data_IF_329266952353
#
_entry.id   IF_329266952353
#
_cell.length_a   1.000
_cell.length_b   1.000
_cell.length_c   1.000
_cell.angle_alpha   90.00
_cell.angle_beta   90.00
_cell.angle_gamma   90.00
#
_symmetry.space_group_name_H-M   'P 1'
#
loop_
_entity.id
_entity.type
_entity.pdbx_description
1 polymer ?
#
# COMPACT_ATOMS: atom_id res chain seq x y z
N UNK A 1 46.15 18.25 13.45
CA UNK A 1 44.97 18.35 11.93
C UNK A 1 44.17 17.68 11.68
N UNK A 2 42.98 17.45 12.90
CA UNK A 2 42.15 16.55 12.62
C UNK A 2 40.88 16.80 11.49
N UNK A 3 40.85 16.20 10.80
CA UNK A 3 39.87 15.91 9.44
C UNK A 3 38.85 16.17 9.70
N UNK A 4 37.60 16.76 9.99
CA UNK A 4 36.11 16.65 10.35
C UNK A 4 35.77 15.85 9.07
N UNK A 5 35.25 14.77 9.64
CA UNK A 5 34.65 14.27 8.41
C UNK A 5 33.15 14.74 8.59
N UNK A 6 32.76 15.68 7.53
CA UNK A 6 31.60 15.86 7.02
C UNK A 6 30.54 14.71 6.37
N UNK A 7 29.37 14.52 7.22
CA UNK A 7 28.68 13.21 7.20
C UNK A 7 27.76 13.90 6.83
N UNK A 8 27.31 13.67 4.99
CA UNK A 8 26.59 14.11 4.27
C UNK A 8 25.16 13.40 4.64
N UNK A 9 24.22 14.40 5.68
CA UNK A 9 23.06 13.83 6.12
C UNK A 9 22.51 13.81 4.63
N UNK A 10 21.63 12.28 4.19
CA UNK A 10 20.94 12.14 2.86
C UNK A 10 19.79 12.90 3.15
N UNK A 11 19.96 13.63 2.56
CA UNK A 11 18.26 14.58 2.17
C UNK A 11 17.38 13.49 2.01
N UNK A 12 16.57 12.77 3.35
CA UNK A 12 15.11 12.14 3.38
C UNK A 12 14.42 13.08 2.43
N UNK A 13 14.01 12.72 1.00
CA UNK A 13 12.94 13.38 0.12
C UNK A 13 11.48 13.02 0.87
N UNK A 14 10.27 13.38 0.85
CA UNK A 14 9.44 13.21 1.22
C UNK A 14 8.54 12.43 0.05
N UNK A 15 8.64 11.02 0.83
CA UNK A 15 7.82 10.12 -0.31
C UNK A 15 5.70 10.20 -0.53
N UNK A 16 5.77 10.64 0.42
CA UNK A 16 4.40 11.32 0.70
C UNK A 16 4.17 13.14 1.35
N UNK A 17 3.53 13.94 0.51
CA UNK A 17 3.25 14.90 0.99
C UNK A 17 2.06 15.55 0.75
N UNK A 18 1.06 15.99 2.01
CA UNK A 18 -0.42 16.72 1.56
C UNK A 18 0.13 18.68 2.53
N UNK A 19 -0.48 19.32 1.45
CA UNK A 19 -0.36 20.24 1.85
C UNK A 19 -1.03 21.15 1.60
N UNK A 20 -1.59 21.86 3.26
CA UNK A 20 -2.54 21.96 3.12
C UNK A 20 -4.39 21.83 2.27
N UNK A 21 -4.03 20.41 2.39
CA UNK A 21 -5.43 19.35 1.82
C UNK A 21 -6.46 19.34 2.10
N UNK A 22 -7.38 19.92 1.68
CA UNK A 22 -9.30 19.58 1.91
C UNK A 22 -9.53 18.83 0.91
N UNK A 23 -10.42 18.07 1.02
CA UNK A 23 -11.45 17.08 0.17
C UNK A 23 -12.75 16.67 0.75
N UNK A 24 -13.88 17.51 -0.05
CA UNK A 24 -14.97 17.25 -0.07
C UNK A 24 -15.85 16.22 -1.04
N UNK A 25 -16.77 15.18 -0.57
CA UNK A 25 -17.10 14.59 -1.72
C UNK A 25 -17.96 15.06 -2.18
N UNK A 26 -18.74 15.17 -3.26
CA UNK A 26 -19.42 15.64 -4.08
C UNK A 26 -20.84 15.26 -3.47
N UNK A 27 -22.17 16.05 -3.29
CA UNK A 27 -23.20 16.16 -2.60
C UNK A 27 -23.33 15.69 -0.77
N UNK A 28 -21.89 15.80 -0.63
CA UNK A 28 -21.68 16.27 1.05
C UNK A 28 -21.78 17.51 1.46
N UNK A 29 -21.91 17.91 2.58
CA UNK A 29 -21.99 19.52 3.07
C UNK A 29 -20.66 19.63 3.83
N UNK A 30 -19.78 18.90 4.15
CA UNK A 30 -18.74 18.89 5.01
C UNK A 30 -17.70 18.74 4.18
N UNK A 31 -16.12 18.91 4.70
CA UNK A 31 -15.19 18.30 4.29
C UNK A 31 -14.58 17.02 4.89
N UNK A 32 -14.39 15.84 4.42
CA UNK A 32 -13.67 14.79 5.13
C UNK A 32 -12.74 15.16 5.24
N UNK A 33 -11.61 16.09 4.24
CA UNK A 33 -10.35 16.32 4.76
C UNK A 33 -10.24 17.76 4.72
N UNK A 34 -10.17 18.12 6.14
CA UNK A 34 -9.77 19.73 6.36
C UNK A 34 -8.53 20.32 7.02
N UNK A 35 -8.21 21.00 5.76
CA UNK A 35 -6.19 21.99 5.89
C UNK A 35 -5.25 20.54 6.28
N UNK A 36 -5.30 19.60 5.71
CA UNK A 36 -4.33 18.30 6.22
C UNK A 36 -2.98 18.73 6.10
N UNK A 37 -2.00 18.94 6.94
CA UNK A 37 -0.68 19.44 6.41
C UNK A 37 -0.10 17.70 7.35
N UNK A 38 0.94 16.97 6.11
CA UNK A 38 1.61 15.54 6.57
C UNK A 38 2.26 15.49 5.47
N UNK A 39 3.61 15.02 6.17
CA UNK A 39 4.94 14.38 5.13
C UNK A 39 5.01 13.41 5.38
N UNK A 40 5.18 12.26 5.03
CA UNK A 40 5.58 10.95 5.67
C UNK A 40 7.06 10.45 4.59
N UNK A 41 8.34 10.54 5.46
CA UNK A 41 9.74 10.06 4.33
C UNK A 41 9.64 8.62 4.18
N UNK A 42 10.38 8.35 3.01
CA UNK A 42 10.73 6.91 2.10
C UNK A 42 11.26 6.22 4.19
N UNK A 43 10.96 5.10 4.22
CA UNK A 43 11.19 4.15 4.80
C UNK A 43 10.80 4.54 6.67
N UNK A 44 9.62 5.41 6.78
CA UNK A 44 8.77 5.59 7.63
C UNK A 44 7.89 5.22 7.99
N UNK A 45 7.46 4.21 9.30
CA UNK A 45 6.42 3.56 9.59
C UNK A 45 4.93 4.98 10.15
N UNK A 46 4.26 4.60 9.79
CA UNK A 46 3.01 5.98 10.12
C UNK A 46 1.79 5.04 10.52
N UNK A 47 1.49 5.48 12.10
CA UNK A 47 -0.23 4.84 12.20
C UNK A 47 -1.16 6.04 12.26
N UNK A 48 -1.83 5.86 11.47
CA UNK A 48 -3.00 6.62 11.73
C UNK A 48 -4.45 6.21 12.16
N UNK A 49 -4.46 6.51 13.73
CA UNK A 49 -5.79 6.70 14.06
C UNK A 49 -6.89 7.62 14.36
N UNK A 50 -7.80 7.44 14.62
CA UNK A 50 -9.44 8.26 15.27
C UNK A 50 -10.21 7.63 14.86
N UNK A 51 -11.32 8.20 15.24
CA UNK A 51 -12.79 8.19 15.50
C UNK A 51 -13.58 7.08 14.00
N UNK A 52 -14.13 6.47 13.88
CA UNK A 52 -15.19 6.51 12.89
C UNK A 52 -15.60 7.63 11.93
N UNK A 53 -15.67 7.95 10.52
CA UNK A 53 -15.73 8.98 9.83
C UNK A 53 -15.02 10.47 10.01
N UNK A 54 -13.87 9.97 10.73
CA UNK A 54 -12.51 11.17 10.89
C UNK A 54 -12.10 11.62 9.76
N UNK A 55 -12.28 10.82 8.39
CA UNK A 55 -11.29 11.44 6.97
C UNK A 55 -10.11 9.99 6.76
N UNK A 56 -9.66 9.00 7.68
CA UNK A 56 -9.06 7.97 7.49
C UNK A 56 -9.09 7.73 6.36
N UNK A 57 -10.04 7.05 5.49
CA UNK A 57 -10.61 6.44 4.68
C UNK A 57 -9.99 7.29 3.49
N UNK A 58 -10.55 8.46 3.29
CA UNK A 58 -10.51 9.47 2.89
C UNK A 58 -8.98 9.77 2.28
N UNK A 59 -8.24 10.26 3.33
CA UNK A 59 -6.67 10.18 3.28
C UNK A 59 -6.14 8.78 2.89
N UNK A 60 -6.40 7.63 2.99
CA UNK A 60 -5.71 6.32 2.11
C UNK A 60 -5.80 6.85 1.12
N UNK A 61 -7.38 7.16 0.50
CA UNK A 61 -7.58 7.20 -1.29
C UNK A 61 -7.17 8.32 -1.95
N UNK A 62 -6.68 9.33 -1.22
CA UNK A 62 -5.79 10.34 -1.83
C UNK A 62 -4.27 9.84 -2.16
N UNK A 63 -3.94 9.19 -1.26
CA UNK A 63 -2.71 8.16 -0.79
C UNK A 63 -2.53 7.91 -2.45
N UNK A 64 -3.74 6.47 -2.38
CA UNK A 64 -3.57 5.12 -3.40
C UNK A 64 -4.13 5.96 -5.00
N UNK A 65 -3.94 7.72 -4.82
CA UNK A 65 -4.57 8.21 -6.20
C UNK A 65 -6.20 7.90 -6.39
N UNK A 66 -6.81 7.73 -5.82
CA UNK A 66 -7.82 7.28 -6.40
C UNK A 66 -9.25 8.39 -5.94
N UNK A 67 -8.81 9.66 -5.50
CA UNK A 67 -9.34 11.01 -4.65
C UNK A 67 -8.29 11.57 -6.25
N UNK A 68 -9.02 12.46 -6.83
CA UNK A 68 -10.27 13.04 -7.55
C UNK A 68 -11.11 12.11 -8.61
N UNK A 69 -10.00 10.86 -8.91
CA UNK A 69 -10.58 10.73 -10.23
C UNK A 69 -11.91 9.25 -10.14
N UNK A 70 -11.88 8.59 -8.99
CA UNK A 70 -12.67 7.32 -9.02
C UNK A 70 -13.44 8.09 -7.61
N UNK A 71 -13.49 8.62 -6.59
CA UNK A 71 -14.04 9.21 -6.10
C UNK A 71 -14.67 10.99 -6.49
N UNK A 72 -15.52 11.23 -6.51
CA UNK A 72 -15.60 12.74 -7.24
C UNK A 72 -16.17 13.74 -6.09
N UNK A 73 -15.54 14.99 -6.11
CA UNK A 73 -15.51 15.37 -5.32
C UNK A 73 -14.08 16.84 -5.67
N UNK A 74 -14.21 18.18 -4.59
CA UNK A 74 -13.45 18.94 -4.83
C UNK A 74 -12.28 18.77 -3.73
N UNK A 75 -11.30 18.74 -4.61
CA UNK A 75 -9.98 18.62 -3.53
C UNK A 75 -9.22 19.87 -4.11
N UNK A 76 -8.45 20.84 -2.69
CA UNK A 76 -8.22 21.53 -2.55
C UNK A 76 -6.72 21.71 -1.82
N UNK A 77 -5.58 22.28 -1.99
CA UNK A 77 -3.99 22.31 -1.78
C UNK A 77 -3.62 21.43 -2.53
N UNK A 78 -2.37 20.80 -2.38
CA UNK A 78 -1.76 20.00 -3.06
C UNK A 78 -1.71 18.69 -1.95
N UNK A 79 -1.52 17.47 -3.10
CA UNK A 79 -0.80 15.96 -2.63
C UNK A 79 0.20 15.39 -3.26
N UNK A 80 1.16 15.32 -3.07
CA UNK A 80 2.46 14.48 -3.94
C UNK A 80 2.50 13.26 -3.63
N UNK A 81 2.65 11.90 -3.87
CA UNK A 81 2.99 10.37 -3.85
C UNK A 81 4.06 10.19 -4.70
N UNK A 82 5.07 9.78 -4.47
CA UNK A 82 6.15 9.38 -5.04
C UNK A 82 6.89 10.64 -6.12
N UNK A 83 6.83 11.61 -5.44
CA UNK A 83 7.02 13.14 -6.07
C UNK A 83 6.20 13.95 -7.41
N UNK A 84 5.29 13.04 -7.65
CA UNK A 84 3.78 13.33 -8.19
C UNK A 84 2.79 13.76 -7.83
N UNK A 85 2.39 15.18 -7.84
CA UNK A 85 0.83 15.70 -7.54
C UNK A 85 -0.27 14.58 -7.81
N UNK A 86 -1.49 13.96 -7.18
CA UNK A 86 -2.34 12.79 -7.76
C UNK A 86 -3.28 13.67 -8.61
N UNK A 87 -3.35 15.08 -8.43
CA UNK A 87 -4.23 15.64 -9.98
C UNK A 87 -3.71 15.46 -11.19
N UNK A 88 -2.03 15.00 -11.70
CA UNK A 88 -1.42 14.18 -12.76
C UNK A 88 -1.26 13.26 -13.34
N UNK A 89 -0.88 12.65 -11.85
CA UNK A 89 -0.31 10.83 -12.02
C UNK A 89 -1.50 10.12 -12.22
N UNK A 90 -1.49 9.28 -13.13
CA UNK A 90 -1.88 8.47 -13.65
C UNK A 90 -2.32 7.05 -12.43
N UNK A 91 -3.50 6.31 -12.12
CA UNK A 91 -3.60 5.65 -11.63
C UNK A 91 -3.07 4.00 -12.02
N UNK A 92 -3.00 3.81 -12.98
CA UNK A 92 -2.00 2.62 -13.44
C UNK A 92 -0.51 2.74 -12.89
N UNK A 93 -0.02 3.66 -13.52
CA UNK A 93 1.27 3.84 -12.72
C UNK A 93 1.39 4.26 -11.09
N UNK A 94 0.25 4.68 -10.16
CA UNK A 94 0.58 4.70 -9.35
C UNK A 94 0.55 3.59 -8.38
N UNK A 95 -0.75 2.41 -8.73
CA UNK A 95 -0.37 1.13 -8.65
C UNK A 95 0.94 -0.05 -8.42
N UNK A 96 1.70 0.77 -9.46
CA UNK A 96 3.05 0.04 -9.42
C UNK A 96 3.94 0.33 -8.23
N UNK A 97 3.46 1.10 -7.79
CA UNK A 97 4.55 1.99 -6.33
C UNK A 97 4.18 1.90 -4.93
N UNK A 98 2.40 1.67 -4.96
CA UNK A 98 1.64 1.90 -3.89
C UNK A 98 0.99 0.52 -3.87
N UNK A 99 1.10 -0.19 -2.62
CA UNK A 99 0.33 -1.79 -2.61
C UNK A 99 -0.98 -0.90 -1.45
N UNK A 100 -2.03 -1.77 -1.83
CA UNK A 100 -2.96 -1.19 -0.54
C UNK A 100 -4.03 -2.71 -0.32
N UNK A 101 -3.62 -2.93 1.15
CA UNK A 101 -4.15 -4.25 1.90
C UNK A 101 -5.73 -3.69 2.42
N UNK A 102 -6.70 -4.40 2.01
CA UNK A 102 -8.21 -3.65 2.66
C UNK A 102 -8.11 -4.71 3.83
N UNK A 103 -9.68 -3.93 4.60
CA UNK A 103 -9.79 -4.47 5.82
C UNK A 103 -10.28 -5.62 5.55
N UNK A 104 -11.14 -6.40 4.48
CA UNK A 104 -12.11 -7.19 3.81
C UNK A 104 -10.89 -7.86 2.94
N UNK A 105 -10.09 -8.84 2.84
CA UNK A 105 -9.29 -9.39 1.66
C UNK A 105 -9.86 -9.85 0.75
N UNK A 106 -11.42 -10.02 1.14
CA UNK A 106 -12.23 -11.02 -0.10
C UNK A 106 -12.60 -9.95 -1.22
N UNK A 107 -13.18 -9.28 -1.09
CA UNK A 107 -13.40 -7.69 -1.96
C UNK A 107 -12.53 -7.26 -2.37
N UNK A 108 -10.91 -7.75 -2.02
CA UNK A 108 -9.48 -7.81 -3.32
C UNK A 108 -9.75 -8.99 -4.12
N UNK A 109 -9.79 -9.47 -4.11
CA UNK A 109 -9.56 -11.02 -5.23
C UNK A 109 -10.24 -10.98 -6.26
N UNK A 110 -9.19 -11.10 -7.23
CA UNK A 110 -9.92 -11.14 -8.84
C UNK A 110 -9.48 -12.61 -9.47
N UNK A 111 -9.06 -13.34 -8.55
CA UNK A 111 -9.09 -15.18 -9.02
C UNK A 111 -9.11 -15.82 -7.95
N UNK A 112 -9.29 -17.36 -8.14
CA UNK A 112 -10.16 -18.35 -7.25
C UNK A 112 -8.66 -19.15 -7.01
N UNK A 113 -7.65 -18.71 -7.49
CA UNK A 113 -6.05 -19.76 -7.15
C UNK A 113 -5.62 -18.62 -6.17
N UNK A 114 -4.69 -19.11 -5.62
CA UNK A 114 -4.12 -18.58 -4.60
C UNK A 114 -2.60 -18.19 -5.29
N UNK A 115 -2.15 -19.12 -6.14
CA UNK A 115 -0.70 -18.36 -6.67
C UNK A 115 -1.11 -17.44 -8.45
N UNK A 116 -2.06 -18.02 -8.61
CA UNK A 116 -2.58 -16.95 -9.54
C UNK A 116 -2.80 -15.25 -8.99
N UNK A 117 -3.86 -15.07 -8.13
CA UNK A 117 -3.64 -13.92 -7.16
C UNK A 117 -2.49 -13.49 -7.11
N UNK A 118 -1.52 -13.98 -6.21
CA UNK A 118 -0.15 -13.37 -6.28
C UNK A 118 0.38 -12.86 -7.80
N UNK A 119 0.69 -13.85 -8.37
CA UNK A 119 1.15 -13.25 -10.18
C UNK A 119 -0.10 -12.09 -10.35
N UNK A 120 -1.72 -12.01 -10.42
CA UNK A 120 -2.30 -11.15 -10.73
C UNK A 120 -1.53 -10.21 -11.24
N UNK A 121 -1.18 -9.06 -10.20
CA UNK A 121 -0.73 -7.87 -10.42
C UNK A 121 0.69 -7.70 -11.25
N UNK A 122 1.17 -8.46 -11.30
CA UNK A 122 2.62 -8.68 -12.26
C UNK A 122 1.99 -9.04 -13.57
N UNK A 123 1.27 -10.02 -13.51
CA UNK A 123 0.68 -10.14 -15.27
C UNK A 123 -0.16 -9.47 -15.87
N UNK A 124 -0.70 -8.04 -15.51
CA UNK A 124 -1.17 -6.79 -15.59
C UNK A 124 -0.16 -6.15 -15.75
N UNK A 125 1.13 -5.72 -15.44
CA UNK A 125 1.98 -4.86 -15.86
C UNK A 125 2.80 -5.78 -16.70
N UNK A 126 2.76 -6.82 -17.25
CA UNK A 126 3.79 -7.46 -18.30
C UNK A 126 4.48 -7.54 -18.20
N UNK A 127 5.04 -8.32 -16.59
CA UNK A 127 6.25 -9.07 -16.29
C UNK A 127 6.68 -9.93 -16.75
N UNK A 128 7.72 -10.67 -17.35
CA UNK A 128 7.95 -11.62 -18.08
C UNK A 128 7.56 -13.08 -16.91
N UNK A 129 7.01 -14.09 -17.97
CA UNK A 129 6.53 -15.34 -17.32
C UNK A 129 7.49 -15.39 -15.79
N UNK A 130 8.74 -16.09 -17.09
CA UNK A 130 10.06 -16.14 -15.24
C UNK A 130 10.34 -15.82 -14.59
N UNK A 131 10.09 -14.49 -14.65
CA UNK A 131 10.25 -13.21 -13.42
C UNK A 131 9.10 -13.99 -12.31
N UNK A 132 7.81 -13.82 -13.36
CA UNK A 132 6.47 -13.97 -12.42
C UNK A 132 6.88 -15.40 -11.46
N UNK A 133 7.12 -16.33 -11.75
CA UNK A 133 7.31 -17.62 -11.21
C UNK A 133 8.39 -17.32 -10.25
N UNK A 134 9.04 -16.50 -10.20
CA UNK A 134 10.40 -16.66 -9.17
C UNK A 134 9.58 -15.74 -8.17
N UNK A 135 9.12 -14.00 -8.65
CA UNK A 135 8.51 -13.49 -7.53
C UNK A 135 7.19 -14.06 -6.30
N UNK A 136 6.29 -15.25 -7.36
CA UNK A 136 5.67 -15.75 -6.84
C UNK A 136 5.64 -16.41 -5.75
N UNK A 137 6.84 -18.10 -5.92
CA UNK A 137 7.87 -18.52 -5.09
C UNK A 137 8.42 -17.74 -3.93
N UNK A 138 9.20 -16.61 -4.11
CA UNK A 138 9.59 -15.82 -3.21
C UNK A 138 8.83 -15.65 -2.27
N UNK A 139 7.66 -14.94 -3.08
CA UNK A 139 6.79 -13.97 -1.98
C UNK A 139 5.97 -15.30 -0.82
N UNK A 140 5.43 -16.55 -1.77
CA UNK A 140 5.10 -17.76 -0.59
C UNK A 140 6.08 -18.21 0.11
N UNK A 141 7.72 -18.38 -0.14
CA UNK A 141 8.51 -18.19 0.73
C UNK A 141 8.63 -17.50 2.17
N UNK A 142 8.46 -16.40 1.61
CA UNK A 142 8.80 -14.96 2.61
C UNK A 142 8.05 -15.11 4.29
N UNK A 143 7.33 -16.20 3.82
CA UNK A 143 6.32 -16.17 5.34
C UNK A 143 5.93 -17.51 5.41
N UNK A 144 6.83 -18.61 4.95
CA UNK A 144 6.63 -19.75 5.04
C UNK A 144 5.31 -20.29 4.62
N UNK A 145 4.75 -19.57 3.43
CA UNK A 145 3.55 -20.55 3.23
C UNK A 145 3.57 -21.15 2.22
N UNK A 146 4.11 -22.08 1.63
CA UNK A 146 4.40 -22.77 0.38
C UNK A 146 3.16 -23.50 0.23
N UNK A 147 2.60 -23.97 1.62
CA UNK A 147 1.45 -25.30 1.78
C UNK A 147 0.72 -24.91 1.33
N UNK A 148 -0.11 -22.98 1.08
CA UNK A 148 -0.94 -22.22 0.40
C UNK A 148 -0.94 -21.97 -0.76
N UNK A 149 0.18 -22.85 -1.97
CA UNK A 149 -0.13 -22.44 -3.09
C UNK A 149 -0.72 -23.30 -4.10
N UNK A 150 -1.48 -22.63 -4.87
CA UNK A 150 -2.47 -23.40 -5.67
C UNK A 150 -3.42 -23.83 -4.98
N UNK A 151 -3.47 -23.30 -3.98
CA UNK A 151 -5.31 -23.66 -3.44
C UNK A 151 -6.40 -22.91 -3.47
N UNK A 152 -7.23 -22.93 -3.61
CA UNK A 152 -8.00 -22.52 -3.67
C UNK A 152 -8.75 -21.29 -2.91
N UNK A 153 -9.14 -20.19 -3.03
CA UNK A 153 -8.70 -18.81 -2.19
C UNK A 153 -9.98 -19.37 -1.18
N UNK A 154 -10.98 -19.18 -1.82
CA UNK A 154 -12.61 -19.93 -1.06
C UNK A 154 -12.42 -20.96 0.06
N UNK A 155 -11.68 -21.96 0.07
CA UNK A 155 -10.85 -23.21 0.79
C UNK A 155 -10.02 -22.32 1.91
N UNK A 156 -9.73 -21.31 1.58
CA UNK A 156 -8.81 -20.58 2.60
C UNK A 156 -9.38 -20.07 3.83
N UNK A 157 -8.84 -20.24 5.35
CA UNK A 157 -9.15 -19.28 6.65
C UNK A 157 -9.47 -18.15 6.45
N UNK A 158 -9.54 -17.22 7.18
CA UNK A 158 -9.97 -15.61 7.26
C UNK A 158 -8.42 -15.00 7.17
N UNK A 159 -7.45 -15.64 7.99
CA UNK A 159 -5.80 -15.86 8.45
C UNK A 159 -5.37 -15.61 7.17
N UNK A 160 -5.43 -17.11 6.33
CA UNK A 160 -4.47 -17.34 5.18
C UNK A 160 -5.26 -16.58 4.11
N UNK A 161 -6.34 -16.06 3.62
CA UNK A 161 -6.52 -15.37 2.59
C UNK A 161 -6.13 -13.86 3.21
N UNK A 162 -5.87 -13.35 4.30
CA UNK A 162 -5.53 -11.88 4.13
C UNK A 162 -4.27 -11.64 4.04
N UNK A 163 -2.93 -13.16 4.18
CA UNK A 163 -1.75 -13.55 4.59
C UNK A 163 -1.55 -14.05 2.38
N UNK A 164 -2.49 -14.44 1.99
CA UNK A 164 -2.20 -14.52 0.39
C UNK A 164 -2.59 -13.07 -0.01
N UNK A 165 -3.53 -12.59 0.44
CA UNK A 165 -3.67 -10.81 -0.42
C UNK A 165 -2.14 -10.04 0.21
N UNK A 166 -1.54 -10.15 1.28
CA UNK A 166 -0.35 -9.24 1.86
C UNK A 166 0.76 -10.27 0.69
N UNK A 167 0.24 -11.00 0.51
CA UNK A 167 1.83 -11.78 -0.81
C UNK A 167 1.64 -11.06 -2.15
N UNK A 168 0.32 -11.48 -2.21
CA UNK A 168 -0.10 -10.11 -3.67
C UNK A 168 0.19 -8.86 -3.74
N UNK A 169 0.06 -8.21 -2.80
CA UNK A 169 0.39 -6.40 -2.74
C UNK A 169 1.89 -6.62 -3.03
N UNK A 170 2.71 -7.70 -2.04
CA UNK A 170 4.06 -6.86 -2.66
C UNK A 170 4.92 -7.30 -3.91
N UNK A 171 4.01 -8.59 -4.46
CA UNK A 171 4.81 -8.65 -5.52
C UNK A 171 5.47 -8.01 -6.55
N UNK A 172 4.56 -6.79 -6.40
CA UNK A 172 5.39 -5.64 -7.67
C UNK A 172 6.42 -4.76 -6.86
N UNK A 173 6.86 -5.36 -5.49
CA UNK A 173 7.82 -4.81 -4.62
C UNK A 173 8.06 -3.02 -4.65
N UNK A 174 6.38 -2.72 -4.52
CA UNK A 174 6.23 -1.28 -4.16
C UNK A 174 7.14 -0.55 -2.84
N UNK A 175 7.00 0.76 -3.02
CA UNK A 175 7.54 1.29 -2.23
C UNK A 175 6.48 2.10 -1.00
N UNK A 176 5.25 2.00 -1.47
CA UNK A 176 4.58 2.68 -0.39
C UNK A 176 3.08 1.47 -0.42
N UNK A 177 3.45 0.95 0.86
CA UNK A 177 2.03 0.33 1.71
C UNK A 177 1.16 1.04 2.56
N UNK A 178 -0.18 0.61 2.05
CA UNK A 178 -1.07 1.40 2.86
C UNK A 178 -2.37 0.42 3.50
N UNK A 179 -2.43 0.38 4.60
CA UNK A 179 -2.40 -0.83 5.44
C UNK A 179 -4.10 -0.53 6.20
N UNK A 180 -5.05 -0.60 5.53
CA UNK A 180 -6.71 -0.66 6.67
C UNK A 180 -6.85 -1.41 7.45
N UNK A 181 -6.77 -1.47 8.83
CA UNK A 181 -7.03 -2.25 10.01
C UNK A 181 -6.75 -3.64 9.32
N UNK A 182 -5.10 -4.03 9.15
CA UNK A 182 -4.60 -5.00 8.30
C UNK A 182 -4.14 -5.90 9.69
N UNK A 183 -4.56 -5.84 10.73
CA UNK A 183 -4.51 -6.80 11.95
C UNK A 183 -5.96 -7.43 12.62
N UNK A 184 -7.10 -7.42 11.77
CA UNK A 184 -8.32 -7.43 12.50
C UNK A 184 -8.18 -8.90 11.76
N UNK A 185 -7.63 -9.19 10.97
CA UNK A 185 -7.85 -10.97 10.46
C UNK A 185 -6.28 -12.27 11.00
N UNK A 186 -5.23 -10.85 11.20
CA UNK A 186 -3.99 -11.84 11.26
C UNK A 186 -3.16 -11.72 12.72
N UNK A 187 -2.98 -12.93 13.24
CA UNK A 187 -1.99 -13.27 14.34
C UNK A 187 -1.24 -12.73 14.28
N UNK A 188 -0.62 -12.42 16.03
CA UNK A 188 0.93 -11.57 16.20
C UNK A 188 2.13 -12.55 15.33
N UNK A 189 1.70 -13.13 15.31
CA UNK A 189 3.22 -13.70 14.48
C UNK A 189 3.10 -13.34 13.03
N UNK A 190 2.07 -13.36 12.26
CA UNK A 190 2.30 -12.64 10.71
C UNK A 190 2.68 -11.36 10.77
N UNK A 191 1.83 -10.68 11.83
CA UNK A 191 1.84 -9.12 11.96
C UNK A 191 3.72 -9.17 12.09
N UNK A 192 4.08 -9.74 12.63
CA UNK A 192 5.90 -9.43 13.28
C UNK A 192 6.71 -9.95 11.57
N UNK A 193 6.41 -10.93 10.88
CA UNK A 193 6.29 -11.49 9.95
C UNK A 193 6.20 -10.40 8.67
N UNK A 194 5.21 -9.44 8.51
CA UNK A 194 4.99 -8.83 7.48
C UNK A 194 6.10 -7.11 8.07
N UNK A 195 6.05 -7.07 9.21
CA UNK A 195 6.42 -6.17 10.17
C UNK A 195 8.22 -6.62 9.59
N UNK A 196 8.83 -7.31 9.64
CA UNK A 196 10.22 -7.87 9.42
C UNK A 196 10.66 -7.98 7.51
N UNK A 197 9.66 -8.15 7.01
CA UNK A 197 9.62 -7.96 5.49
C UNK A 197 9.62 -6.57 4.83
N UNK A 198 9.03 -5.51 5.37
CA UNK A 198 8.39 -4.37 5.40
C UNK A 198 9.85 -3.41 5.73
N UNK A 199 10.85 -4.06 6.96
CA UNK A 199 12.28 -3.32 7.51
C UNK A 199 13.32 -3.79 6.64
N UNK A 200 13.43 -5.17 6.54
CA UNK A 200 14.31 -5.77 5.94
C UNK A 200 15.03 -4.92 4.24
N UNK A 201 13.71 -4.83 3.34
CA UNK A 201 13.59 -3.91 2.31
C UNK A 201 14.12 -2.27 2.47
N UNK A 202 14.38 -1.86 4.09
CA UNK A 202 15.31 -0.18 3.98
C UNK A 202 16.73 -0.51 3.97
N UNK A 203 17.42 -1.23 3.85
CA UNK A 203 18.85 -1.82 3.25
C UNK A 203 18.73 -1.59 2.16
#
# INVERSE_FOLDING_TARGET
MEAMRCVAMKKQFPIISFEHASFQYEGQSQESLKDVKLIIKSGEFLVITGQSGCGKTTLTRCINNLIPRFFEGRLSGEVIVSGRSIKESDAGEAGKEIASIFQDPRTQFFTTNSSSEVAFACENYGIPHKEIVKRVNSAFQSLNMENLKDRDIFALSSGERQKVAFLAATTLNPQIYVLDEPSANLDIHTILQVRGILSDRKS
#
